data_IF_528262503686
#
_entry.id   IF_528262503686
#
_cell.length_a   1.000
_cell.length_b   1.000
_cell.length_c   1.000
_cell.angle_alpha   90.00
_cell.angle_beta   90.00
_cell.angle_gamma   90.00
#
_symmetry.space_group_name_H-M   'P 1'
#
loop_
_entity.id
_entity.type
_entity.pdbx_description
1 polymer ?
#
# COMPACT_ATOMS: atom_id res chain seq x y z
N UNK A 1 28.88 -10.16 9.28
CA UNK A 1 27.91 -9.15 9.24
C UNK A 1 29.05 -7.60 9.89
N UNK A 2 29.18 -6.75 9.08
CA UNK A 2 30.44 -6.07 9.33
C UNK A 2 29.28 -4.61 10.02
N UNK A 3 27.69 -4.49 10.22
CA UNK A 3 26.82 -3.40 10.71
C UNK A 3 25.87 -4.05 11.47
N UNK A 4 26.14 -5.80 11.95
CA UNK A 4 24.74 -5.98 13.11
C UNK A 4 24.04 -6.97 12.22
N UNK A 5 22.58 -7.30 12.68
CA UNK A 5 21.74 -7.84 11.48
C UNK A 5 21.59 -7.14 10.71
N UNK A 6 20.76 -7.88 9.80
CA UNK A 6 19.60 -7.34 8.65
C UNK A 6 18.51 -6.92 9.30
N UNK A 7 17.87 -6.77 10.34
CA UNK A 7 16.57 -7.09 10.61
C UNK A 7 17.05 -6.02 11.48
N UNK A 8 15.86 -4.48 11.43
CA UNK A 8 15.57 -3.71 12.55
C UNK A 8 14.00 -4.82 14.10
N UNK A 9 14.62 -5.02 14.79
CA UNK A 9 13.53 -5.79 16.06
C UNK A 9 13.53 -4.61 17.62
N UNK A 10 12.54 -3.83 16.62
CA UNK A 10 11.57 -2.87 17.64
C UNK A 10 10.17 -2.65 17.04
N UNK A 11 9.11 -2.43 17.95
CA UNK A 11 7.85 -2.37 17.42
C UNK A 11 8.24 -0.84 17.07
N UNK A 12 8.09 -0.89 15.58
CA UNK A 12 7.88 1.07 15.03
C UNK A 12 6.49 1.43 15.20
N UNK A 13 5.53 0.79 14.87
CA UNK A 13 3.71 0.90 14.73
C UNK A 13 2.98 0.44 15.70
N UNK A 14 2.10 1.22 16.10
CA UNK A 14 1.11 0.87 16.83
C UNK A 14 -0.23 0.00 16.07
N UNK A 15 -0.28 0.14 14.87
CA UNK A 15 -1.47 -0.07 14.48
C UNK A 15 -0.91 -1.41 13.78
N UNK A 16 0.64 -1.64 14.03
CA UNK A 16 0.91 -3.33 13.21
C UNK A 16 1.80 -3.91 14.31
N UNK A 17 0.67 -5.15 14.43
CA UNK A 17 1.56 -6.17 15.67
C UNK A 17 3.04 -7.00 15.37
N UNK A 18 3.86 -6.27 14.58
CA UNK A 18 5.53 -6.53 13.99
C UNK A 18 6.18 -5.72 15.09
N UNK A 19 6.81 -6.05 15.31
CA UNK A 19 7.98 -5.89 16.04
C UNK A 19 9.45 -6.41 15.17
N UNK A 20 9.49 -6.71 13.76
CA UNK A 20 10.43 -7.08 13.30
C UNK A 20 10.29 -6.77 11.74
N UNK A 21 11.41 -6.01 10.89
CA UNK A 21 10.90 -5.19 10.10
C UNK A 21 12.77 -5.27 9.02
N UNK A 22 12.11 -5.71 7.79
CA UNK A 22 13.40 -6.02 6.79
C UNK A 22 13.86 -4.78 6.26
N UNK A 23 12.96 -3.51 6.18
CA UNK A 23 13.49 -2.42 5.37
C UNK A 23 12.12 -1.73 6.31
N UNK A 24 12.12 -0.28 6.11
CA UNK A 24 11.43 0.87 6.18
C UNK A 24 11.57 1.98 5.87
N UNK A 25 10.68 2.96 5.33
CA UNK A 25 10.74 3.82 4.12
C UNK A 25 10.77 5.25 5.36
N UNK A 26 11.80 5.89 5.01
CA UNK A 26 11.96 7.32 5.53
C UNK A 26 10.84 8.40 4.27
N UNK A 27 10.25 8.96 5.08
CA UNK A 27 9.23 9.88 3.61
C UNK A 27 9.06 11.19 4.10
N UNK A 28 8.91 11.94 3.50
CA UNK A 28 8.91 13.48 3.65
C UNK A 28 7.39 13.58 3.07
N UNK A 29 6.86 14.84 3.05
CA UNK A 29 5.70 15.35 2.27
C UNK A 29 6.18 15.59 0.61
N UNK A 30 7.13 14.82 0.38
CA UNK A 30 7.21 14.90 -0.73
C UNK A 30 6.46 16.03 -2.29
N UNK A 31 5.27 16.00 -2.90
CA UNK A 31 4.58 16.84 -3.46
C UNK A 31 4.04 17.87 -2.34
N UNK A 32 3.67 17.24 -1.26
CA UNK A 32 3.21 18.27 -0.11
C UNK A 32 4.63 19.01 1.07
N UNK A 33 5.55 18.87 0.32
CA UNK A 33 6.80 19.69 1.22
C UNK A 33 6.25 21.12 0.99
N UNK A 34 6.81 21.89 2.57
CA UNK A 34 6.62 23.40 2.29
C UNK A 34 7.50 23.70 1.63
N UNK A 35 8.06 23.44 1.17
CA UNK A 35 9.30 24.06 0.21
C UNK A 35 9.01 24.41 -1.21
N UNK A 36 7.77 23.79 -1.72
CA UNK A 36 6.97 23.95 -2.51
C UNK A 36 5.80 25.54 -2.89
N UNK A 37 5.42 25.16 -1.52
CA UNK A 37 4.81 26.61 -1.56
C UNK A 37 3.96 26.60 -0.30
N UNK A 38 3.38 27.88 0.69
CA UNK A 38 3.02 27.40 1.56
C UNK A 38 1.98 27.00 1.99
N UNK A 39 1.67 26.39 0.97
CA UNK A 39 -0.33 25.59 1.16
C UNK A 39 0.32 24.18 1.54
N UNK A 40 1.33 23.74 1.83
CA UNK A 40 1.52 22.22 1.72
C UNK A 40 1.74 21.89 3.22
N UNK A 41 1.48 20.85 3.47
CA UNK A 41 0.98 20.47 4.86
C UNK A 41 1.92 19.38 5.30
N UNK A 42 2.67 18.86 4.68
CA UNK A 42 3.70 17.48 5.00
C UNK A 42 2.51 16.08 5.38
N UNK A 43 1.17 16.70 5.27
CA UNK A 43 0.33 15.62 6.36
C UNK A 43 -0.73 15.13 5.39
N UNK A 44 -1.10 15.42 4.08
CA UNK A 44 -1.27 15.25 3.46
C UNK A 44 -1.94 13.23 3.08
N UNK A 45 -0.90 12.56 2.68
CA UNK A 45 -0.83 11.28 2.61
C UNK A 45 -1.07 10.61 3.73
N UNK A 46 -1.13 10.96 5.01
CA UNK A 46 -1.02 10.49 6.48
C UNK A 46 -2.39 10.36 6.73
N UNK A 47 -2.76 11.87 6.68
CA UNK A 47 -4.37 12.27 6.72
C UNK A 47 -5.18 11.32 6.19
N UNK A 48 -5.09 10.77 4.66
CA UNK A 48 -5.68 10.19 3.74
C UNK A 48 -5.81 8.75 4.06
N UNK A 49 -4.34 8.30 4.24
CA UNK A 49 -4.35 6.77 4.65
C UNK A 49 -4.80 6.46 6.10
N UNK A 50 -4.56 7.30 7.06
CA UNK A 50 -5.25 6.96 8.20
C UNK A 50 -6.76 7.20 8.39
N UNK A 51 -7.67 7.96 7.29
CA UNK A 51 -9.15 7.53 7.51
C UNK A 51 -9.70 6.95 6.84
N UNK A 52 -8.82 5.89 5.37
CA UNK A 52 -9.17 4.87 4.77
C UNK A 52 -8.83 3.66 5.70
N UNK A 53 -7.88 3.67 6.81
CA UNK A 53 -7.34 2.37 7.55
C UNK A 53 -8.21 2.06 9.06
N UNK A 54 -9.11 3.51 9.41
CA UNK A 54 -9.95 3.71 10.15
C UNK A 54 -11.32 3.33 9.43
N UNK A 55 -12.00 4.14 8.15
CA UNK A 55 -13.23 3.56 7.58
C UNK A 55 -13.21 2.35 6.55
N UNK A 56 -12.32 2.57 6.17
CA UNK A 56 -11.99 1.59 5.01
C UNK A 56 -11.86 0.33 4.90
N UNK A 57 -11.47 -0.56 4.26
CA UNK A 57 -11.29 -1.91 3.63
C UNK A 57 -9.91 -2.64 2.82
N UNK A 58 -9.46 -1.08 2.19
CA UNK A 58 -8.11 -0.84 1.51
C UNK A 58 -7.03 -1.03 2.60
N UNK A 59 -6.07 -2.09 2.25
CA UNK A 59 -4.88 -1.88 2.73
C UNK A 59 -4.22 -0.42 3.24
N UNK A 60 -3.79 0.18 4.07
CA UNK A 60 -2.55 0.87 4.38
C UNK A 60 -1.74 0.95 4.88
N UNK A 61 -0.48 1.61 4.82
CA UNK A 61 0.54 1.67 5.42
C UNK A 61 0.50 2.37 6.77
N UNK A 62 1.20 1.55 7.72
CA UNK A 62 1.29 2.35 9.08
C UNK A 62 2.92 3.08 8.90
N UNK A 63 2.82 4.41 9.76
CA UNK A 63 3.40 5.17 9.45
C UNK A 63 3.59 5.99 11.51
N UNK A 64 5.18 6.46 11.41
CA UNK A 64 4.84 7.31 12.40
C UNK A 64 6.04 8.51 12.16
N UNK A 65 5.65 9.36 12.66
CA UNK A 65 6.54 10.70 12.77
C UNK A 65 7.61 10.60 13.44
N UNK A 66 8.36 11.50 12.65
CA UNK A 66 9.72 10.91 13.35
C UNK A 66 10.43 13.16 13.48
N UNK A 67 11.39 12.82 13.81
CA UNK A 67 12.44 14.01 13.63
C UNK A 67 13.78 13.26 13.16
N UNK A 68 14.13 13.92 11.71
CA UNK A 68 15.67 13.53 11.61
C UNK A 68 16.95 14.58 12.18
N UNK A 69 17.54 13.35 12.77
CA UNK A 69 19.20 13.92 12.70
C UNK A 69 20.23 13.46 11.99
N UNK A 70 20.80 13.47 10.63
CA UNK A 70 21.93 13.35 10.02
C UNK A 70 23.72 13.73 10.60
N UNK A 71 24.29 12.68 11.09
CA UNK A 71 25.39 13.18 11.48
C UNK A 71 25.07 14.31 12.39
N UNK A 72 24.20 14.40 13.79
CA UNK A 72 23.89 15.49 14.62
C UNK A 72 23.21 16.62 14.19
N UNK A 73 23.50 16.66 12.61
CA UNK A 73 22.28 18.02 11.65
C UNK A 73 21.26 17.68 11.74
N UNK A 74 19.88 18.67 12.52
CA UNK A 74 18.64 18.53 11.90
C UNK A 74 18.63 18.30 10.36
N UNK A 75 17.51 17.48 10.47
CA UNK A 75 17.39 17.46 8.98
C UNK A 75 15.63 17.53 8.31
N UNK A 76 15.10 17.81 9.64
CA UNK A 76 13.71 17.67 9.28
C UNK A 76 12.79 17.05 10.05
N UNK A 77 11.04 17.12 10.06
CA UNK A 77 10.62 16.25 9.97
C UNK A 77 9.93 15.19 8.69
N UNK A 78 9.92 13.96 9.03
CA UNK A 78 9.73 12.66 8.27
C UNK A 78 8.93 11.72 8.79
N UNK A 79 8.27 10.96 8.43
CA UNK A 79 7.48 9.95 8.78
C UNK A 79 8.28 8.40 8.22
N UNK A 80 8.66 7.85 9.15
CA UNK A 80 8.76 6.30 9.12
C UNK A 80 7.58 5.26 8.69
N UNK A 81 7.50 4.53 7.67
CA UNK A 81 6.64 4.02 6.73
C UNK A 81 7.39 2.56 6.78
N UNK A 82 5.96 1.70 6.53
CA UNK A 82 6.24 0.35 5.78
C UNK A 82 6.73 0.00 4.59
N UNK A 83 7.37 -0.10 4.02
CA UNK A 83 7.77 -0.53 2.86
C UNK A 83 6.79 -1.69 2.36
N UNK A 84 5.92 -1.50 0.87
CA UNK A 84 5.36 -2.71 0.63
C UNK A 84 5.84 -3.42 -0.05
N UNK A 85 6.23 -4.50 0.10
CA UNK A 85 6.60 -5.74 -0.14
C UNK A 85 6.14 -6.94 0.76
N UNK A 86 6.59 -8.28 -0.01
CA UNK A 86 5.75 -9.30 0.98
C UNK A 86 5.75 -9.37 2.76
N UNK A 87 6.72 -8.63 3.32
CA UNK A 87 7.14 -8.47 4.68
C UNK A 87 5.86 -7.76 5.43
N UNK A 88 5.64 -6.69 4.28
CA UNK A 88 4.07 -5.82 4.69
C UNK A 88 2.58 -6.82 4.93
N UNK A 89 2.77 -7.69 3.94
CA UNK A 89 1.72 -8.64 3.33
C UNK A 89 1.64 -9.65 5.03
N UNK A 90 2.95 -10.25 5.56
CA UNK A 90 3.24 -11.10 6.40
C UNK A 90 2.43 -10.08 7.74
N UNK A 91 3.26 -9.34 7.79
CA UNK A 91 2.56 -8.54 8.79
C UNK A 91 0.88 -7.71 9.20
N UNK A 92 0.73 -7.55 7.92
CA UNK A 92 -0.93 -7.00 8.64
C UNK A 92 -1.78 -8.19 8.50
N UNK A 93 -1.42 -9.66 7.96
CA UNK A 93 -2.39 -10.75 8.14
C UNK A 93 -1.34 -12.15 8.98
N UNK A 94 -0.63 -11.20 9.61
CA UNK A 94 -0.38 -12.73 10.61
C UNK A 94 0.27 -14.04 9.89
N UNK A 95 1.08 -13.72 8.61
CA UNK A 95 0.82 -15.03 7.63
C UNK A 95 2.39 -15.44 7.24
N UNK A 96 3.17 -16.87 7.48
CA UNK A 96 4.41 -16.51 6.47
C UNK A 96 4.23 -16.77 5.00
N UNK A 97 5.20 -15.88 4.80
CA UNK A 97 5.30 -15.46 3.25
C UNK A 97 6.53 -15.12 2.73
N UNK A 98 6.34 -15.44 1.28
CA UNK A 98 7.14 -15.57 0.31
C UNK A 98 7.24 -15.22 -0.93
N UNK A 99 8.32 -14.44 -1.66
CA UNK A 99 7.99 -14.18 -3.15
C UNK A 99 7.36 -14.96 -3.94
N UNK A 100 7.15 -16.04 -3.71
CA UNK A 100 6.89 -17.35 -4.49
C UNK A 100 5.26 -17.24 -3.90
N UNK A 101 4.98 -16.98 -2.43
CA UNK A 101 3.59 -16.81 -2.33
C UNK A 101 2.89 -15.33 -2.06
N UNK A 102 3.27 -14.57 -2.65
CA UNK A 102 2.76 -13.19 -2.81
C UNK A 102 3.29 -12.54 -3.91
N UNK A 103 2.32 -11.98 -4.85
CA UNK A 103 2.53 -11.06 -6.10
C UNK A 103 1.75 -10.26 -5.58
N UNK A 104 2.78 -8.72 -5.67
CA UNK A 104 2.58 -7.42 -5.70
C UNK A 104 2.97 -6.42 -7.12
N UNK A 105 1.88 -5.65 -7.50
CA UNK A 105 1.75 -5.59 -8.64
C UNK A 105 1.32 -3.80 -8.47
N UNK A 106 1.77 -2.87 -9.31
CA UNK A 106 1.87 -1.53 -9.77
C UNK A 106 0.28 -1.63 -10.64
N UNK A 107 -0.42 -0.72 -10.49
CA UNK A 107 -1.43 -0.37 -11.79
C UNK A 107 -1.04 -0.17 -13.04
N UNK A 108 0.16 0.07 -13.26
CA UNK A 108 0.60 0.29 -15.04
C UNK A 108 1.39 -1.06 -15.13
N UNK A 109 0.71 -2.12 -14.45
CA UNK A 109 0.96 -3.75 -14.62
C UNK A 109 2.43 -4.23 -13.78
N UNK A 110 3.31 -3.19 -13.47
CA UNK A 110 4.69 -3.58 -13.48
C UNK A 110 4.52 -4.31 -12.18
N UNK A 111 5.27 -5.82 -12.28
CA UNK A 111 5.25 -6.48 -11.51
C UNK A 111 6.50 -6.12 -10.45
N UNK A 112 6.11 -5.80 -9.10
CA UNK A 112 7.21 -5.39 -7.87
C UNK A 112 7.44 -6.63 -7.28
N UNK A 113 6.68 -7.53 -7.19
CA UNK A 113 7.11 -9.35 -6.51
C UNK A 113 5.89 -10.31 -7.00
N UNK A 114 6.52 -11.50 -6.84
CA UNK A 114 5.67 -12.39 -7.63
C UNK A 114 5.53 -12.53 -9.15
N UNK A 115 4.09 -12.66 -9.51
CA UNK A 115 3.64 -12.82 -10.80
C UNK A 115 2.28 -12.30 -11.65
N UNK A 116 2.44 -11.97 -12.17
CA UNK A 116 1.17 -11.39 -12.71
C UNK A 116 0.06 -12.53 -13.54
N UNK A 117 0.73 -13.28 -13.42
CA UNK A 117 -0.22 -14.62 -14.31
C UNK A 117 -1.61 -14.39 -14.06
N UNK A 118 -2.21 -14.51 -12.72
CA UNK A 118 -2.77 -14.69 -12.29
C UNK A 118 -3.74 -13.59 -12.60
N UNK A 119 -3.35 -12.24 -12.47
CA UNK A 119 -3.84 -11.12 -13.10
C UNK A 119 -4.12 -11.06 -14.60
N UNK A 120 -3.50 -11.26 -15.00
CA UNK A 120 -3.78 -11.56 -16.86
C UNK A 120 -4.77 -11.93 -16.72
N UNK A 121 -4.74 -13.74 -16.48
CA UNK A 121 -5.45 -14.37 -16.07
C UNK A 121 -6.77 -13.50 -16.42
N UNK A 122 -7.40 -13.48 -14.74
CA UNK A 122 -9.01 -12.33 -14.73
C UNK A 122 -8.85 -11.27 -15.53
N UNK A 123 -8.04 -10.58 -15.67
CA UNK A 123 -8.40 -9.58 -16.87
C UNK A 123 -8.72 -10.04 -18.15
N UNK A 124 -8.20 -10.93 -18.69
CA UNK A 124 -8.52 -11.54 -20.15
C UNK A 124 -9.73 -12.56 -19.53
N UNK A 125 -10.39 -12.95 -18.55
CA UNK A 125 -11.68 -13.39 -18.24
C UNK A 125 -12.46 -12.36 -18.63
N UNK A 126 -12.82 -11.01 -17.93
CA UNK A 126 -13.46 -9.61 -18.03
C UNK A 126 -13.48 -9.42 -19.33
N UNK A 127 -12.75 -8.98 -20.05
CA UNK A 127 -12.50 -8.89 -21.39
C UNK A 127 -13.49 -9.64 -22.24
N UNK A 128 -13.40 -10.84 -22.21
CA UNK A 128 -13.84 -11.79 -23.03
C UNK A 128 -15.44 -12.36 -22.66
N UNK A 129 -15.73 -12.00 -21.50
CA UNK A 129 -17.12 -12.04 -20.64
C UNK A 129 -17.93 -11.52 -20.17
N UNK A 130 -19.32 -10.65 -20.33
CA UNK A 130 -19.99 -10.08 -19.88
C UNK A 130 -20.22 -10.25 -18.48
N UNK A 131 -19.90 -9.22 -17.53
CA UNK A 131 -20.05 -8.99 -15.91
C UNK A 131 -21.39 -9.14 -15.51
N UNK A 132 -22.31 -8.67 -16.43
CA UNK A 132 -23.86 -8.46 -16.13
C UNK A 132 -24.49 -10.48 -16.57
N UNK A 133 -23.73 -11.40 -16.50
CA UNK A 133 -23.57 -12.37 -16.24
C UNK A 133 -23.59 -13.00 -15.09
N UNK A 134 -24.06 -12.74 -14.00
CA UNK A 134 -24.23 -13.16 -12.51
C UNK A 134 -22.78 -14.76 -12.41
N UNK A 135 -22.84 -15.54 -13.35
CA UNK A 135 -21.65 -16.51 -13.12
C UNK A 135 -20.54 -15.97 -13.44
N UNK A 136 -20.36 -15.07 -14.28
CA UNK A 136 -18.87 -14.28 -14.46
C UNK A 136 -18.70 -13.56 -13.39
N UNK A 137 -19.88 -12.69 -13.34
CA UNK A 137 -19.28 -11.89 -11.99
C UNK A 137 -18.98 -12.66 -10.83
N UNK A 138 -19.53 -13.80 -10.41
CA UNK A 138 -19.31 -14.52 -9.36
C UNK A 138 -17.95 -15.01 -9.42
N UNK A 139 -17.47 -15.94 -10.54
CA UNK A 139 -15.98 -16.14 -10.42
C UNK A 139 -15.12 -14.94 -10.50
N UNK A 140 -15.25 -13.35 -10.82
CA UNK A 140 -14.27 -12.37 -10.24
C UNK A 140 -14.62 -12.35 -8.87
N UNK A 141 -15.74 -12.53 -8.39
CA UNK A 141 -15.51 -11.99 -6.74
C UNK A 141 -14.80 -12.86 -6.27
N UNK A 142 -14.55 -14.29 -6.93
CA UNK A 142 -13.68 -15.17 -5.64
C UNK A 142 -11.96 -14.83 -6.26
N UNK A 143 -11.80 -13.66 -7.66
CA UNK A 143 -10.24 -13.69 -7.63
C UNK A 143 -10.29 -11.99 -6.76
N UNK A 144 -11.05 -11.26 -6.29
CA UNK A 144 -10.86 -10.13 -6.41
C UNK A 144 -11.46 -9.64 -4.94
N UNK A 145 -10.86 -8.60 -4.31
CA UNK A 145 -12.01 -8.38 -2.59
C UNK A 145 -12.30 -7.16 -3.22
N UNK A 146 -13.83 -7.65 -3.50
CA UNK A 146 -14.74 -5.86 -4.25
C UNK A 146 -14.73 -5.04 -3.52
N UNK A 147 -14.94 -5.64 -2.54
CA UNK A 147 -14.75 -4.03 -1.58
C UNK A 147 -13.83 -3.40 -0.98
N UNK A 148 -12.47 -4.17 -0.61
CA UNK A 148 -11.21 -3.63 -0.68
C UNK A 148 -11.13 -2.14 -2.32
N UNK A 149 -11.47 -3.21 -3.11
CA UNK A 149 -11.45 -2.56 -4.63
C UNK A 149 -12.15 -1.11 -4.66
N UNK A 150 -13.47 -1.02 -4.40
CA UNK A 150 -14.63 0.11 -3.93
C UNK A 150 -13.75 1.07 -3.27
N UNK A 151 -13.62 0.68 -1.92
CA UNK A 151 -12.95 1.62 -1.00
C UNK A 151 -11.86 2.39 -1.25
N UNK A 152 -10.68 1.23 -2.09
CA UNK A 152 -9.82 2.44 -2.97
C UNK A 152 -10.36 3.70 -3.69
N UNK A 153 -11.25 3.22 -4.91
CA UNK A 153 -11.85 3.66 -5.92
C UNK A 153 -12.19 5.08 -4.63
N UNK A 154 -13.34 4.68 -3.92
CA UNK A 154 -14.26 5.71 -3.28
C UNK A 154 -12.95 6.96 -2.80
N UNK A 155 -11.80 6.42 -2.08
CA UNK A 155 -10.83 7.23 -1.62
C UNK A 155 -10.29 7.95 -2.58
N UNK A 156 -9.71 7.11 -3.62
CA UNK A 156 -8.86 8.42 -4.66
C UNK A 156 -9.90 9.00 -5.44
N UNK A 157 -11.19 8.90 -5.56
CA UNK A 157 -12.24 10.28 -5.74
C UNK A 157 -12.27 10.97 -4.63
N UNK A 158 -12.56 10.89 -3.27
CA UNK A 158 -12.85 11.87 -2.32
C UNK A 158 -11.27 12.35 -2.65
N UNK A 159 -10.25 11.80 -2.53
CA UNK A 159 -8.97 12.68 -2.54
C UNK A 159 -8.88 13.66 -3.99
N UNK A 160 -9.27 13.31 -4.95
CA UNK A 160 -9.42 13.42 -6.11
C UNK A 160 -7.51 13.22 -6.61
N UNK A 161 -6.86 12.07 -6.09
CA UNK A 161 -5.56 12.08 -6.76
C UNK A 161 -5.65 11.68 -7.69
N UNK A 162 -4.81 12.46 -8.42
CA UNK A 162 -4.88 12.42 -9.92
C UNK A 162 -3.31 11.28 -10.27
N UNK A 163 -2.31 11.00 -9.38
CA UNK A 163 -1.08 10.46 -9.60
C UNK A 163 -1.65 9.10 -9.13
N UNK A 164 -2.46 8.00 -9.55
CA UNK A 164 -2.29 7.26 -9.33
C UNK A 164 -1.61 5.86 -9.83
N UNK A 165 -0.31 6.38 -10.63
CA UNK A 165 0.37 5.48 -11.42
C UNK A 165 0.98 4.52 -10.38
N UNK A 166 1.54 5.25 -9.15
CA UNK A 166 1.98 4.00 -7.86
C UNK A 166 1.32 3.21 -7.19
N UNK A 167 0.29 3.14 -7.19
CA UNK A 167 -1.02 2.49 -6.76
C UNK A 167 -0.69 0.97 -6.97
N UNK A 168 -0.86 0.18 -5.54
CA UNK A 168 0.07 -1.26 -5.58
C UNK A 168 -1.75 -1.85 -5.15
N UNK A 169 -1.78 -3.36 -5.80
CA UNK A 169 -2.20 -3.99 -5.41
C UNK A 169 -2.04 -5.53 -4.74
N UNK A 170 -2.08 -6.94 -4.42
CA UNK A 170 -1.24 -7.73 -4.08
C UNK A 170 -2.31 -8.65 -3.88
N UNK A 171 -1.90 -9.83 -4.09
CA UNK A 171 -2.08 -10.99 -3.63
C UNK A 171 -1.56 -12.47 -3.06
N UNK A 172 -1.69 -13.01 -1.87
CA UNK A 172 -1.18 -13.96 -1.48
C UNK A 172 -1.84 -15.34 -1.09
N UNK A 173 -1.12 -16.35 -1.51
CA UNK A 173 -2.04 -17.32 -1.28
C UNK A 173 -2.83 -18.03 0.21
N UNK A 174 -2.31 -17.29 0.85
CA UNK A 174 -2.54 -17.76 2.40
C UNK A 174 -3.30 -16.77 3.09
N UNK A 175 -3.71 -15.07 2.28
CA UNK A 175 -4.64 -14.08 2.82
C UNK A 175 -5.75 -14.24 1.43
N UNK A 176 -7.39 -14.23 2.25
CA UNK A 176 -8.36 -14.46 1.57
C UNK A 176 -8.51 -15.23 0.48
N UNK A 177 -8.29 -16.74 0.86
CA UNK A 177 -7.95 -17.50 -0.77
C UNK A 177 -7.25 -17.32 -2.03
N UNK A 178 -6.23 -16.19 -1.37
CA UNK A 178 -4.76 -15.36 -2.71
C UNK A 178 -6.09 -14.31 -3.50
N UNK A 179 -7.49 -13.93 -3.04
CA UNK A 179 -7.67 -12.66 -3.83
C UNK A 179 -6.89 -11.34 -3.78
N UNK A 180 -7.09 -10.34 -4.94
CA UNK A 180 -6.61 -9.29 -5.11
C UNK A 180 -6.91 -8.25 -4.29
N UNK A 181 -6.12 -7.89 -3.55
CA UNK A 181 -6.31 -6.52 -2.66
C UNK A 181 -5.68 -4.82 -2.61
N UNK A 182 -6.45 -4.15 -2.62
CA UNK A 182 -5.63 -2.55 -3.37
C UNK A 182 -5.35 -2.37 -1.73
N UNK A 183 -4.02 -1.09 -2.28
CA UNK A 183 -3.32 -0.80 -1.00
C UNK A 183 -3.24 0.60 -1.06
N UNK A 184 -4.21 1.68 -0.26
CA UNK A 184 -4.57 2.66 -0.60
C UNK A 184 -2.77 4.18 0.22
N UNK A 185 -2.17 4.25 -0.48
CA UNK A 185 -1.15 4.96 -0.27
C UNK A 185 -0.97 5.81 -1.13
N UNK A 186 0.29 7.07 -0.64
CA UNK A 186 0.84 7.82 -2.31
C UNK A 186 -0.18 9.32 -2.32
N UNK A 187 -0.89 9.77 -1.51
CA UNK A 187 -1.75 10.70 -1.30
C UNK A 187 -1.06 12.03 -1.57
N UNK A 188 -0.08 12.67 -1.35
CA UNK A 188 0.46 13.90 -1.62
C UNK A 188 0.24 15.14 -2.05
N UNK A 189 -0.15 14.27 -3.72
CA UNK A 189 -0.07 15.48 -4.94
C UNK A 189 -1.27 16.18 -5.22
N UNK A 190 -2.80 15.94 -4.51
CA UNK A 190 -3.59 17.22 -4.43
C UNK A 190 -4.92 17.14 -3.95
N UNK A 191 -5.53 17.87 -2.99
CA UNK A 191 -6.49 17.43 -2.75
C UNK A 191 -7.16 18.85 -3.34
N UNK A 192 -8.84 18.39 -4.50
CA UNK A 192 -9.36 19.52 -4.70
C UNK A 192 -10.03 20.03 -3.25
N UNK A 193 -9.82 21.63 -3.20
CA UNK A 193 -10.62 22.28 -2.45
C UNK A 193 -11.83 22.65 -2.69
#
# INVERSE_FOLDING_TARGET
KMFGDAKLKYKVFDTVDSSVFDSLVLRTGSQDEFQYNDQRTVIKDVVATSLMGEYGTADVQAYEPIILYINGSYNGIYFIREKVDETFVANHYNVQTTKNDTSILRIDGEVKSGSDSKYKAMINFINKNSLSNKNNYAKIKEQIDIKSLCDFWVGEIYTANYDILNTRYFSNKNVDNGKWKFIFYDLDSKYIY
#
